data_IF_410254203928
#
_entry.id   IF_410254203928
#
_cell.length_a   1.000
_cell.length_b   1.000
_cell.length_c   1.000
_cell.angle_alpha   90.00
_cell.angle_beta   90.00
_cell.angle_gamma   90.00
#
_symmetry.space_group_name_H-M   'P 1'
#
loop_
_entity.id
_entity.type
_entity.pdbx_description
1 polymer ?
#
# COMPACT_ATOMS: atom_id res chain seq x y z
N UNK A 1 -47.14 -29.50 1.43
CA UNK A 1 -46.72 -30.31 -0.40
C UNK A 1 -45.75 -29.86 -0.90
N UNK A 2 -44.45 -30.50 -0.78
CA UNK A 2 -43.66 -31.19 0.10
C UNK A 2 -42.50 -31.87 -0.49
N UNK A 3 -41.44 -31.83 0.15
CA UNK A 3 -40.30 -32.70 0.28
C UNK A 3 -40.92 -34.10 0.00
N UNK A 4 -39.34 -34.53 -0.94
CA UNK A 4 -39.89 -36.34 -0.50
C UNK A 4 -38.92 -36.48 0.31
N UNK A 5 -39.35 -37.33 1.59
CA UNK A 5 -39.77 -38.58 2.23
C UNK A 5 -37.87 -39.44 2.31
N UNK A 6 -37.69 -39.89 3.75
CA UNK A 6 -38.79 -40.50 4.61
C UNK A 6 -37.78 -40.72 5.78
N UNK A 7 -38.69 -40.31 6.99
CA UNK A 7 -38.47 -41.12 8.47
C UNK A 7 -38.84 -42.41 8.76
N UNK A 8 -38.61 -42.83 9.44
CA UNK A 8 -38.30 -42.53 11.16
C UNK A 8 -37.63 -44.16 11.69
N UNK A 9 -37.30 -43.55 12.99
CA UNK A 9 -37.43 -44.27 14.50
C UNK A 9 -37.56 -45.52 14.49
N UNK A 10 -37.05 -46.10 16.27
CA UNK A 10 -36.98 -45.89 17.20
C UNK A 10 -36.33 -47.36 18.25
N UNK A 11 -35.55 -46.77 19.24
CA UNK A 11 -35.89 -46.99 20.85
C UNK A 11 -35.07 -48.14 21.29
N UNK A 12 -34.13 -48.00 22.68
CA UNK A 12 -34.52 -49.36 23.94
C UNK A 12 -33.07 -49.18 23.96
N UNK A 13 -32.11 -49.30 25.01
CA UNK A 13 -32.50 -49.21 26.66
C UNK A 13 -30.99 -49.48 27.17
N UNK A 14 -31.97 -49.40 28.35
CA UNK A 14 -30.58 -49.20 29.70
C UNK A 14 -29.46 -49.03 30.33
N UNK A 15 -29.71 -48.02 31.25
CA UNK A 15 -28.89 -47.98 32.67
C UNK A 15 -27.59 -48.56 32.96
N UNK A 16 -26.75 -48.09 33.81
CA UNK A 16 -27.25 -47.48 35.18
C UNK A 16 -26.50 -46.91 36.15
N UNK A 17 -26.08 -46.54 37.55
CA UNK A 17 -25.47 -46.64 38.54
C UNK A 17 -24.28 -45.44 38.96
N UNK A 18 -24.61 -44.62 40.10
CA UNK A 18 -24.05 -43.69 40.65
C UNK A 18 -23.09 -44.34 41.66
N UNK A 19 -21.98 -43.47 42.06
CA UNK A 19 -20.91 -43.48 43.37
C UNK A 19 -20.00 -42.15 43.89
N UNK A 20 -20.44 -41.64 44.58
CA UNK A 20 -19.73 -40.57 45.30
C UNK A 20 -18.05 -41.27 45.79
N UNK A 21 -17.81 -40.06 46.06
CA UNK A 21 -16.63 -39.50 47.31
C UNK A 21 -15.49 -39.95 47.33
N UNK A 22 -13.83 -39.24 47.25
CA UNK A 22 -13.22 -39.41 48.26
C UNK A 22 -11.78 -38.39 47.59
N UNK A 23 -11.50 -37.33 48.69
CA UNK A 23 -9.95 -37.00 48.63
C UNK A 23 -9.52 -37.36 49.58
N UNK A 24 -8.06 -37.48 49.68
CA UNK A 24 -7.39 -36.86 50.68
C UNK A 24 -6.19 -35.76 50.41
N UNK A 25 -5.41 -35.01 51.09
CA UNK A 25 -5.10 -34.68 51.24
C UNK A 25 -3.06 -34.78 51.22
N UNK A 26 -2.33 -33.30 50.84
CA UNK A 26 -1.26 -33.41 51.56
C UNK A 26 0.08 -34.21 50.49
N UNK A 27 0.75 -33.48 49.73
CA UNK A 27 2.68 -33.32 49.72
C UNK A 27 3.00 -32.56 49.23
N UNK A 28 3.92 -31.34 49.60
CA UNK A 28 4.63 -30.18 48.84
C UNK A 28 5.98 -31.49 49.16
N UNK A 29 7.56 -31.33 48.74
CA UNK A 29 8.20 -30.33 47.81
C UNK A 29 8.69 -30.15 46.62
N UNK A 30 8.83 -29.28 46.25
CA UNK A 30 10.16 -29.16 45.57
C UNK A 30 10.70 -29.28 44.18
N UNK A 31 10.98 -28.50 43.46
CA UNK A 31 11.21 -28.36 41.82
C UNK A 31 11.51 -29.38 40.96
N UNK A 32 10.54 -28.30 39.49
CA UNK A 32 11.11 -28.31 37.96
C UNK A 32 10.36 -27.53 37.33
N UNK A 33 10.51 -26.64 36.77
CA UNK A 33 10.13 -25.93 35.41
C UNK A 33 10.05 -26.50 34.27
N UNK A 34 8.57 -27.41 34.64
CA UNK A 34 8.33 -28.25 33.21
C UNK A 34 6.82 -26.88 32.55
N UNK A 35 7.86 -26.31 31.58
CA UNK A 35 6.70 -25.39 30.40
C UNK A 35 6.12 -26.68 29.51
N UNK A 36 5.03 -27.41 30.05
CA UNK A 36 4.52 -27.36 28.91
C UNK A 36 2.99 -27.39 29.52
N UNK A 37 2.23 -27.10 28.16
CA UNK A 37 0.56 -26.93 27.92
C UNK A 37 -0.32 -25.21 28.52
N UNK A 38 0.44 -24.81 27.68
CA UNK A 38 -0.58 -23.35 27.10
C UNK A 38 -0.01 -24.16 25.64
N UNK A 39 -1.03 -24.62 24.99
CA UNK A 39 -1.15 -24.56 23.58
C UNK A 39 -2.65 -23.27 23.20
N UNK A 40 -2.22 -21.97 23.36
CA UNK A 40 -2.45 -21.19 22.66
C UNK A 40 -2.98 -21.89 21.19
N UNK A 41 -3.99 -21.44 20.58
CA UNK A 41 -3.82 -21.35 18.85
C UNK A 41 -3.02 -20.38 18.31
N UNK A 42 -2.32 -21.01 16.96
CA UNK A 42 -1.41 -20.19 16.68
C UNK A 42 -1.95 -18.58 15.92
N UNK A 43 -1.44 -17.64 15.94
CA UNK A 43 -1.53 -16.58 14.65
C UNK A 43 -0.33 -15.34 14.64
N UNK A 44 1.00 -16.44 14.36
CA UNK A 44 1.64 -15.72 13.86
C UNK A 44 1.86 -15.96 12.38
N UNK A 45 1.62 -15.23 11.64
CA UNK A 45 1.11 -15.45 10.53
C UNK A 45 2.89 -15.66 9.54
N UNK A 46 2.50 -16.75 8.53
CA UNK A 46 4.10 -17.08 8.19
C UNK A 46 4.51 -16.47 7.18
N UNK A 47 5.43 -15.39 6.85
CA UNK A 47 5.63 -15.43 5.83
C UNK A 47 5.61 -16.17 4.56
N UNK A 48 5.00 -16.36 3.48
CA UNK A 48 5.43 -17.48 2.38
C UNK A 48 6.49 -17.16 1.92
N UNK A 49 6.66 -18.71 1.58
CA UNK A 49 8.10 -18.91 1.23
C UNK A 49 8.85 -18.04 -0.13
N UNK A 50 8.05 -17.48 -1.50
CA UNK A 50 8.08 -16.38 -1.84
C UNK A 50 9.24 -15.25 -1.51
N UNK A 51 8.64 -14.85 -0.07
CA UNK A 51 9.41 -13.73 0.26
C UNK A 51 10.85 -13.78 1.42
N UNK A 52 11.00 -15.18 1.81
CA UNK A 52 12.24 -15.45 1.97
C UNK A 52 12.75 -15.99 1.21
N UNK A 53 12.11 -16.06 -0.54
CA UNK A 53 13.05 -16.94 -1.10
C UNK A 53 14.61 -15.45 -1.72
N UNK A 54 15.32 -16.04 -1.46
CA UNK A 54 16.79 -15.51 -1.42
C UNK A 54 16.75 -14.55 -2.82
N UNK A 55 16.93 -15.10 -4.00
CA UNK A 55 16.70 -14.71 -5.28
C UNK A 55 15.76 -13.39 -5.59
N UNK A 56 14.66 -13.71 -4.75
CA UNK A 56 13.47 -12.22 -4.32
C UNK A 56 14.10 -11.32 -3.48
N UNK A 57 14.83 -11.78 -2.48
CA UNK A 57 15.53 -10.78 -1.64
C UNK A 57 16.38 -10.05 -2.37
N UNK A 58 17.61 -10.71 -2.81
CA UNK A 58 18.60 -10.00 -4.25
C UNK A 58 18.33 -9.36 -5.06
N UNK A 59 17.40 -9.77 -5.81
CA UNK A 59 16.70 -8.75 -6.78
C UNK A 59 16.18 -7.30 -6.09
N UNK A 60 15.60 -7.58 -4.99
CA UNK A 60 14.95 -6.19 -4.81
C UNK A 60 15.64 -5.74 -3.78
N UNK A 61 16.19 -5.77 -3.58
CA UNK A 61 17.78 -4.97 -2.45
C UNK A 61 18.75 -4.47 -4.02
N UNK A 62 18.12 -4.93 -5.01
CA UNK A 62 19.16 -4.58 -6.64
C UNK A 62 18.42 -3.99 -7.22
N UNK A 63 16.74 -3.85 -7.08
CA UNK A 63 16.23 -3.03 -7.64
C UNK A 63 16.07 -1.77 -6.91
N UNK A 64 15.81 -1.35 -5.67
CA UNK A 64 15.87 -0.58 -4.90
C UNK A 64 17.69 0.43 -5.00
N UNK A 65 18.45 -0.53 -4.84
CA UNK A 65 19.92 0.22 -5.35
C UNK A 65 20.23 1.09 -6.56
N UNK A 66 19.58 0.45 -7.93
CA UNK A 66 19.43 0.95 -8.82
C UNK A 66 18.30 2.53 -9.32
N UNK A 67 17.95 2.06 -8.54
CA UNK A 67 16.54 3.13 -8.26
C UNK A 67 17.01 4.37 -7.86
N UNK A 68 17.36 4.46 -6.72
CA UNK A 68 18.53 5.12 -5.50
C UNK A 68 19.55 6.07 -6.12
N UNK A 69 20.33 4.85 -7.22
CA UNK A 69 21.43 5.57 -7.85
C UNK A 69 21.27 6.15 -8.85
N UNK A 70 20.23 5.85 -9.82
CA UNK A 70 19.76 6.57 -10.64
C UNK A 70 19.16 8.36 -10.54
N UNK A 71 18.62 7.56 -9.36
CA UNK A 71 17.87 9.22 -8.42
C UNK A 71 19.18 10.05 -8.37
N UNK A 72 20.23 9.93 -8.32
CA UNK A 72 21.32 10.46 -7.29
C UNK A 72 22.51 10.69 -8.46
N UNK A 73 22.30 9.98 -9.27
CA UNK A 73 23.47 10.24 -10.55
C UNK A 73 22.70 11.00 -12.01
N UNK A 74 21.33 11.71 -11.89
CA UNK A 74 20.39 12.34 -12.72
C UNK A 74 20.94 13.20 -12.58
N UNK A 75 20.87 13.96 -14.16
CA UNK A 75 21.06 14.97 -14.37
C UNK A 75 20.39 16.30 -13.57
N UNK A 76 20.59 17.35 -13.59
CA UNK A 76 19.49 18.47 -12.97
C UNK A 76 18.33 19.21 -13.70
N UNK A 77 18.47 18.71 -15.28
CA UNK A 77 17.45 18.63 -15.57
C UNK A 77 17.54 18.11 -16.50
N UNK A 78 16.38 16.82 -16.18
CA UNK A 78 16.34 15.82 -17.08
C UNK A 78 15.50 16.17 -18.33
N UNK A 79 15.88 16.06 -19.12
CA UNK A 79 14.96 16.10 -20.77
C UNK A 79 13.38 16.32 -20.02
N UNK A 80 12.74 17.33 -20.38
CA UNK A 80 11.19 17.39 -20.25
C UNK A 80 10.61 16.40 -20.81
N UNK A 81 9.98 15.79 -19.39
CA UNK A 81 9.37 14.20 -19.43
C UNK A 81 7.50 14.22 -20.81
N UNK A 82 7.81 15.63 -21.46
CA UNK A 82 6.56 15.43 -22.83
C UNK A 82 6.77 14.84 -23.80
N UNK A 83 7.82 13.61 -23.97
CA UNK A 83 8.21 13.01 -24.50
C UNK A 83 7.78 11.68 -25.05
N UNK A 84 6.84 10.94 -23.98
CA UNK A 84 6.35 10.12 -24.46
C UNK A 84 5.63 9.70 -25.58
N UNK A 85 5.31 11.28 -26.37
CA UNK A 85 4.44 10.66 -27.64
C UNK A 85 4.98 11.35 -29.44
N UNK A 86 6.20 11.75 -28.88
CA UNK A 86 6.54 12.51 -29.93
C UNK A 86 8.45 12.35 -30.23
N UNK A 87 8.67 11.22 -30.76
CA UNK A 87 9.99 11.28 -31.72
C UNK A 87 10.31 10.17 -32.33
N UNK A 88 9.23 9.78 -33.26
CA UNK A 88 9.71 8.44 -34.07
C UNK A 88 9.93 9.35 -35.21
N UNK A 89 11.18 9.40 -35.36
CA UNK A 89 12.35 10.17 -36.82
C UNK A 89 13.19 8.48 -37.41
N UNK A 90 13.59 8.20 -38.52
CA UNK A 90 13.21 7.65 -39.24
C UNK A 90 13.89 5.90 -38.79
N UNK A 91 14.60 6.00 -38.03
CA UNK A 91 15.71 5.18 -37.11
C UNK A 91 14.80 4.27 -36.49
N UNK A 92 13.26 4.64 -35.85
CA UNK A 92 12.53 4.14 -34.92
C UNK A 92 11.62 2.58 -35.07
N UNK A 93 12.02 2.48 -36.73
CA UNK A 93 10.79 1.29 -36.89
C UNK A 93 11.09 -0.09 -36.58
N UNK A 94 13.06 -0.51 -36.90
CA UNK A 94 13.30 -1.59 -36.65
C UNK A 94 13.52 -1.60 -34.96
N UNK A 95 13.85 -0.65 -34.11
CA UNK A 95 13.88 -1.20 -32.89
C UNK A 95 12.61 -1.49 -32.49
N UNK A 96 10.96 -0.68 -32.69
CA UNK A 96 10.04 -1.11 -32.50
C UNK A 96 9.63 -2.16 -32.83
N UNK A 97 9.87 -2.59 -34.05
CA UNK A 97 9.45 -4.13 -34.48
C UNK A 97 10.18 -4.84 -33.84
N UNK A 98 11.36 -4.80 -33.49
CA UNK A 98 12.40 -6.24 -32.36
C UNK A 98 11.54 -5.87 -30.79
N UNK A 99 11.29 -4.70 -30.43
CA UNK A 99 10.59 -4.70 -29.10
C UNK A 99 9.14 -5.42 -29.02
N UNK A 100 8.69 -5.31 -30.38
CA UNK A 100 6.58 -5.86 -30.47
C UNK A 100 7.39 -7.19 -30.65
N UNK A 101 8.46 -8.08 -31.48
CA UNK A 101 8.24 -9.03 -31.53
C UNK A 101 8.96 -9.85 -30.22
N UNK A 102 9.78 -9.26 -29.06
CA UNK A 102 10.06 -9.54 -27.94
C UNK A 102 8.86 -9.67 -27.48
N UNK A 103 8.05 -8.51 -27.01
CA UNK A 103 6.89 -9.12 -26.57
C UNK A 103 6.09 -9.71 -26.58
N UNK A 104 5.81 -10.15 -28.16
CA UNK A 104 5.17 -11.17 -28.66
C UNK A 104 5.19 -12.77 -28.45
N UNK A 105 6.94 -13.18 -28.33
CA UNK A 105 6.95 -14.00 -28.03
C UNK A 105 6.88 -14.39 -26.41
N UNK A 106 7.36 -13.27 -25.60
CA UNK A 106 7.60 -13.33 -24.26
C UNK A 106 5.57 -13.86 -23.48
N UNK A 107 4.41 -13.21 -24.33
CA UNK A 107 3.60 -13.10 -24.11
C UNK A 107 2.87 -15.06 -24.54
N UNK A 108 3.48 -15.12 -25.53
CA UNK A 108 3.51 -16.58 -25.93
C UNK A 108 3.87 -17.99 -25.10
N UNK A 109 4.39 -17.42 -23.83
CA UNK A 109 4.86 -18.19 -22.85
C UNK A 109 4.56 -18.82 -22.44
N UNK A 110 3.92 -20.15 -21.39
CA UNK A 110 3.36 -20.37 -20.10
C UNK A 110 1.84 -19.96 -20.05
N UNK A 111 1.70 -19.34 -19.00
CA UNK A 111 0.57 -19.09 -18.45
C UNK A 111 0.22 -17.34 -18.71
N UNK A 112 1.36 -16.45 -19.22
CA UNK A 112 1.71 -15.07 -19.89
C UNK A 112 0.61 -14.61 -20.39
N UNK A 113 -0.27 -15.12 -21.05
CA UNK A 113 -1.63 -14.44 -21.61
C UNK A 113 -2.68 -14.43 -20.88
N UNK A 114 -2.73 -15.69 -19.62
CA UNK A 114 -3.68 -15.66 -18.59
C UNK A 114 -3.16 -14.47 -17.48
N UNK A 115 -2.14 -13.94 -17.14
CA UNK A 115 -1.80 -13.05 -16.25
C UNK A 115 -1.88 -11.99 -17.10
N UNK A 116 -1.90 -11.50 -18.27
CA UNK A 116 -2.02 -10.28 -18.76
C UNK A 116 -4.04 -10.08 -18.74
N UNK A 117 -4.48 -11.30 -18.92
CA UNK A 117 -6.17 -10.65 -18.83
C UNK A 117 -6.54 -10.77 -17.52
N UNK A 118 -5.80 -11.34 -16.22
CA UNK A 118 -6.27 -10.97 -15.46
C UNK A 118 -5.60 -9.39 -14.68
N UNK A 119 -4.55 -9.16 -15.43
CA UNK A 119 -3.90 -7.71 -14.92
C UNK A 119 -4.98 -6.99 -15.52
N UNK A 120 -5.62 -6.77 -16.91
CA UNK A 120 -6.59 -5.91 -16.84
C UNK A 120 -7.85 -6.06 -16.07
N UNK A 121 -8.16 -7.19 -16.21
CA UNK A 121 -9.65 -7.22 -15.48
C UNK A 121 -9.60 -7.23 -13.49
N UNK A 122 -8.29 -7.54 -13.02
CA UNK A 122 -8.09 -7.83 -11.53
C UNK A 122 -7.48 -6.91 -11.01
N UNK A 123 -6.58 -6.38 -11.74
CA UNK A 123 -5.28 -5.76 -11.47
C UNK A 123 -5.48 -3.98 -11.66
N UNK A 124 -5.87 -3.98 -13.19
CA UNK A 124 -5.53 -2.83 -13.14
C UNK A 124 -6.96 -1.90 -12.83
N UNK A 125 -7.99 -2.18 -12.31
CA UNK A 125 -9.27 -1.48 -12.02
C UNK A 125 -8.57 -0.88 -10.68
N UNK A 126 -7.36 -0.80 -9.77
CA UNK A 126 -7.81 -0.41 -8.26
C UNK A 126 -5.97 0.26 -8.35
N UNK A 127 -5.44 0.01 -9.09
CA UNK A 127 -3.98 0.88 -9.78
C UNK A 127 -4.99 2.07 -10.41
N UNK A 128 -5.57 2.38 -11.43
CA UNK A 128 -6.83 3.09 -11.57
C UNK A 128 -8.02 3.95 -11.10
N UNK A 129 -7.68 3.86 -9.32
CA UNK A 129 -8.36 4.70 -8.31
C UNK A 129 -8.11 5.82 -8.77
N UNK A 130 -9.39 6.44 -8.82
CA UNK A 130 -9.41 8.41 -8.74
C UNK A 130 -8.57 8.32 -10.28
N UNK A 131 -8.48 7.35 -11.35
CA UNK A 131 -8.06 7.81 -12.18
C UNK A 131 -9.37 7.58 -13.50
N UNK A 132 -10.14 8.60 -13.93
CA UNK A 132 -11.13 8.16 -15.00
C UNK A 132 -10.81 7.85 -16.31
N UNK A 133 -9.32 8.39 -16.70
CA UNK A 133 -8.58 8.64 -18.05
C UNK A 133 -7.99 6.36 -18.32
N UNK A 134 -8.17 6.23 -17.07
CA UNK A 134 -7.58 4.66 -17.14
C UNK A 134 -6.31 4.09 -17.40
N UNK A 135 -4.75 4.97 -17.04
CA UNK A 135 -3.65 4.72 -17.13
C UNK A 135 -3.36 3.34 -17.10
N UNK A 136 -3.89 2.86 -16.01
CA UNK A 136 -2.88 1.06 -15.65
C UNK A 136 -4.02 0.37 -16.86
N UNK A 137 -5.33 0.88 -16.64
CA UNK A 137 -5.99 -0.15 -18.05
C UNK A 137 -6.09 -0.17 -19.22
N UNK A 138 -6.08 0.99 -19.99
CA UNK A 138 -5.90 1.13 -21.56
C UNK A 138 -4.07 1.76 -21.40
N UNK A 139 -3.35 2.52 -21.06
CA UNK A 139 -2.27 3.03 -21.31
C UNK A 139 -0.77 2.56 -21.33
N UNK A 140 -1.03 1.77 -19.93
CA UNK A 140 0.49 0.64 -20.28
C UNK A 140 0.19 -0.31 -20.88
N UNK A 141 -1.14 -1.07 -21.05
CA UNK A 141 -0.90 -2.44 -21.68
C UNK A 141 -0.48 -1.92 -22.81
N UNK A 142 -1.05 -0.38 -23.54
CA UNK A 142 -0.81 -0.13 -24.92
C UNK A 142 0.91 0.07 -25.01
N UNK A 143 1.48 0.35 -24.13
CA UNK A 143 2.81 0.78 -23.81
C UNK A 143 3.46 -0.34 -23.54
N UNK A 144 3.23 -1.94 -23.30
CA UNK A 144 3.52 -2.60 -22.53
C UNK A 144 3.96 -3.32 -23.97
N UNK A 145 2.85 -3.60 -25.16
CA UNK A 145 3.85 -4.07 -26.51
C UNK A 145 4.76 -3.69 -27.05
N UNK A 146 5.17 -2.61 -26.82
CA UNK A 146 6.35 -2.19 -27.27
C UNK A 146 7.92 -1.67 -26.27
N UNK A 147 7.39 -2.05 -24.63
CA UNK A 147 8.21 -2.63 -23.67
C UNK A 147 8.57 -4.02 -23.22
N UNK A 148 9.22 -4.78 -23.42
CA UNK A 148 9.39 -5.82 -22.64
C UNK A 148 9.55 -5.87 -21.22
N UNK A 149 9.95 -4.83 -20.41
CA UNK A 149 10.31 -4.23 -18.79
C UNK A 149 8.97 -3.98 -18.35
N UNK A 150 7.98 -3.67 -19.21
CA UNK A 150 6.87 -3.33 -17.87
C UNK A 150 5.92 -4.27 -18.58
N UNK A 151 5.99 -5.06 -19.88
CA UNK A 151 5.07 -6.37 -20.08
C UNK A 151 5.72 -7.02 -19.01
N UNK A 152 6.78 -7.40 -18.69
CA UNK A 152 7.00 -8.62 -17.64
C UNK A 152 6.87 -8.23 -16.15
N UNK A 153 6.65 -6.54 -15.91
CA UNK A 153 6.19 -6.16 -14.40
C UNK A 153 4.81 -6.06 -14.59
N UNK A 154 4.27 -5.84 -15.19
CA UNK A 154 2.57 -5.90 -15.54
C UNK A 154 2.22 -7.35 -15.20
N UNK A 155 2.87 -8.06 -15.81
CA UNK A 155 2.55 -9.55 -15.85
C UNK A 155 3.54 -10.55 -14.35
N UNK A 156 3.89 -9.93 -13.79
CA UNK A 156 4.94 -9.94 -12.60
C UNK A 156 3.61 -9.52 -11.14
N UNK A 157 3.17 -8.49 -11.19
CA UNK A 157 2.29 -8.29 -10.33
C UNK A 157 0.76 -9.34 -10.05
N UNK A 158 0.43 -9.32 -11.72
CA UNK A 158 -0.86 -10.34 -11.60
C UNK A 158 -0.55 -11.57 -11.50
N UNK A 159 0.46 -12.33 -11.72
CA UNK A 159 1.04 -13.58 -11.65
C UNK A 159 1.27 -13.57 -10.01
N UNK A 160 1.71 -12.49 -9.14
CA UNK A 160 1.84 -12.55 -7.49
C UNK A 160 0.24 -12.68 -7.30
N UNK A 161 -0.59 -11.75 -8.04
CA UNK A 161 -1.99 -11.60 -7.12
C UNK A 161 -3.24 -12.75 -7.44
N UNK A 162 -2.74 -13.70 -8.12
CA UNK A 162 -3.38 -14.76 -8.94
C UNK A 162 -2.60 -16.02 -7.43
N UNK A 163 -1.71 -15.65 -7.48
CA UNK A 163 -0.92 -16.73 -6.03
C UNK A 163 -1.48 -16.27 -5.10
N UNK A 164 -1.28 -14.90 -4.98
CA UNK A 164 -2.35 -14.74 -2.82
C UNK A 164 -3.63 -15.00 -3.09
N UNK A 165 -4.39 -14.94 -3.92
CA UNK A 165 -5.70 -15.23 -4.29
C UNK A 165 -5.84 -16.79 -3.90
N UNK A 166 -5.08 -17.79 -5.03
CA UNK A 166 -5.29 -19.28 -4.49
C UNK A 166 -4.60 -19.58 -3.03
N UNK A 167 -3.55 -18.87 -2.69
CA UNK A 167 -3.03 -19.51 -1.38
C UNK A 167 -4.49 -18.90 -0.18
N UNK A 168 -5.25 -18.11 -0.23
CA UNK A 168 -6.31 -17.06 0.45
C UNK A 168 -7.20 -18.28 0.79
N UNK A 169 -7.63 -18.97 -0.60
CA UNK A 169 -8.62 -19.99 -0.73
C UNK A 169 -8.28 -21.54 -0.61
N UNK A 170 -6.91 -21.39 0.01
CA UNK A 170 -6.35 -22.68 0.40
C UNK A 170 -6.57 -23.73 -0.53
N UNK A 171 -6.69 -23.66 -1.64
CA UNK A 171 -6.26 -24.46 -2.70
C UNK A 171 -5.09 -24.79 -3.20
N UNK A 172 -4.34 -26.10 -3.05
CA UNK A 172 -3.23 -26.56 -3.38
C UNK A 172 -2.76 -26.14 -4.55
N UNK A 173 -1.56 -25.26 -4.72
CA UNK A 173 -0.90 -25.29 -6.24
C UNK A 173 -0.42 -26.49 -6.95
N UNK A 174 -0.77 -26.84 -7.43
CA UNK A 174 -0.30 -28.38 -7.71
C UNK A 174 1.43 -28.02 -8.34
N UNK A 175 2.00 -26.71 -8.59
CA UNK A 175 3.04 -26.31 -8.44
C UNK A 175 3.31 -25.07 -7.66
N UNK A 176 4.52 -24.72 -6.94
CA UNK A 176 4.72 -23.47 -6.33
C UNK A 176 5.17 -22.88 -7.71
N UNK A 177 4.37 -22.61 -8.65
CA UNK A 177 4.53 -21.35 -10.09
C UNK A 177 6.01 -20.41 -9.48
N UNK A 178 6.58 -20.33 -9.38
CA UNK A 178 8.03 -19.02 -9.72
C UNK A 178 7.48 -18.18 -10.62
N UNK A 179 6.33 -17.90 -11.08
CA UNK A 179 6.26 -17.28 -12.37
C UNK A 179 6.46 -15.51 -12.33
N UNK A 180 5.52 -15.44 -10.83
CA UNK A 180 6.01 -14.03 -10.46
C UNK A 180 7.06 -13.60 -9.81
N UNK A 181 8.26 -14.53 -9.94
CA UNK A 181 9.55 -14.19 -9.38
C UNK A 181 10.15 -14.03 -10.82
N UNK A 182 9.57 -14.73 -11.46
CA UNK A 182 10.87 -15.06 -12.99
C UNK A 182 10.70 -13.76 -13.66
N UNK A 183 9.29 -13.19 -13.85
CA UNK A 183 8.84 -12.31 -14.39
C UNK A 183 9.35 -11.11 -13.95
N UNK A 184 9.50 -10.89 -12.33
CA UNK A 184 10.04 -9.47 -11.86
C UNK A 184 11.76 -9.94 -11.68
N UNK A 185 12.44 -10.48 -11.92
CA UNK A 185 13.82 -10.65 -12.12
C UNK A 185 13.89 -10.37 -13.55
N UNK A 186 13.06 -10.81 -14.19
CA UNK A 186 13.49 -10.55 -15.84
C UNK A 186 13.20 -9.38 -16.42
N UNK A 187 12.30 -9.18 -15.69
CA UNK A 187 11.79 -7.03 -15.54
C UNK A 187 12.77 -6.35 -14.88
N UNK A 188 13.72 -6.86 -14.07
CA UNK A 188 14.45 -6.22 -13.31
C UNK A 188 16.11 -6.03 -14.21
N UNK A 189 16.12 -7.26 -15.31
CA UNK A 189 16.99 -7.51 -16.14
C UNK A 189 16.94 -6.37 -16.99
N UNK A 190 15.61 -6.48 -17.59
CA UNK A 190 15.88 -5.70 -18.64
C UNK A 190 15.29 -3.69 -18.43
N UNK A 191 15.10 -3.69 -17.48
CA UNK A 191 14.97 -1.97 -16.84
C UNK A 191 15.98 -1.40 -16.78
N UNK A 192 17.20 -2.13 -15.70
CA UNK A 192 18.77 -2.02 -15.59
C UNK A 192 19.38 -0.78 -16.61
N UNK A 193 19.34 -1.23 -17.73
CA UNK A 193 19.80 -0.23 -19.25
C UNK A 193 19.16 0.70 -19.34
N UNK A 194 17.86 0.84 -18.99
CA UNK A 194 17.19 1.79 -19.13
C UNK A 194 17.24 2.80 -17.80
N UNK A 195 17.45 2.32 -16.58
CA UNK A 195 17.52 3.17 -15.06
C UNK A 195 19.46 3.61 -15.23
N UNK A 196 20.47 3.27 -16.37
CA UNK A 196 21.25 3.91 -16.68
C UNK A 196 21.39 4.67 -17.41
N UNK A 197 20.43 4.82 -18.49
CA UNK A 197 20.16 5.58 -19.46
C UNK A 197 19.42 7.09 -18.91
N UNK A 198 19.00 7.32 -17.55
CA UNK A 198 18.05 8.41 -16.83
C UNK A 198 16.97 7.93 -17.91
N UNK A 199 15.97 7.05 -18.53
CA UNK A 199 14.69 6.86 -19.22
C UNK A 199 13.69 7.21 -18.65
N UNK A 200 12.72 8.33 -19.12
CA UNK A 200 11.59 8.38 -18.09
C UNK A 200 10.67 7.46 -17.66
N UNK A 201 10.69 6.70 -18.89
CA UNK A 201 10.43 5.41 -19.32
C UNK A 201 10.42 4.21 -18.11
N UNK A 202 11.17 3.92 -17.59
CA UNK A 202 11.35 3.34 -15.90
C UNK A 202 10.86 3.55 -14.76
N UNK A 203 9.48 4.84 -14.69
CA UNK A 203 9.13 5.35 -14.07
C UNK A 203 7.84 4.59 -13.67
N UNK A 204 6.93 4.15 -14.48
CA UNK A 204 5.92 3.51 -14.56
C UNK A 204 6.37 1.66 -14.30
N UNK A 205 7.58 1.70 -14.77
CA UNK A 205 7.93 -0.34 -14.77
C UNK A 205 8.38 -0.28 -13.03
N UNK A 206 8.83 0.81 -12.81
CA UNK A 206 9.11 0.46 -10.97
C UNK A 206 8.26 0.93 -10.34
N UNK A 207 7.33 1.57 -10.49
CA UNK A 207 5.86 1.43 -9.91
C UNK A 207 5.08 0.18 -9.77
N UNK A 208 5.41 -0.32 -11.14
CA UNK A 208 4.54 -1.80 -10.68
C UNK A 208 5.41 -2.43 -9.79
N UNK A 209 6.59 -2.71 -10.25
CA UNK A 209 7.49 -3.64 -9.56
C UNK A 209 7.26 -3.18 -7.83
N UNK A 210 7.42 -2.21 -7.48
CA UNK A 210 6.95 -1.03 -6.40
C UNK A 210 5.59 -2.05 -6.05
N UNK A 211 4.64 -1.96 -6.59
CA UNK A 211 2.80 -2.65 -6.15
C UNK A 211 3.29 -3.63 -5.75
N UNK A 212 3.91 -4.79 -6.72
CA UNK A 212 4.13 -6.45 -6.81
C UNK A 212 4.71 -6.44 -5.13
N UNK A 213 6.24 -5.29 -5.15
CA UNK A 213 6.39 -5.81 -3.55
C UNK A 213 5.78 -5.24 -2.48
N UNK A 214 5.00 -4.58 -2.88
CA UNK A 214 4.07 -3.99 -1.43
C UNK A 214 2.95 -5.32 -1.33
N UNK A 215 2.87 -6.30 -2.01
CA UNK A 215 1.49 -7.24 -2.24
C UNK A 215 2.45 -8.55 -1.49
N UNK A 216 3.43 -8.29 -1.35
CA UNK A 216 4.64 -9.78 -1.06
C UNK A 216 5.37 -8.84 0.56
N UNK A 217 4.80 -7.82 1.08
CA UNK A 217 6.06 -7.52 2.40
C UNK A 217 5.58 -6.94 3.29
N UNK A 218 6.26 -7.11 4.84
CA UNK A 218 5.35 -6.70 5.72
C UNK A 218 5.11 -5.61 6.36
N UNK A 219 4.29 -4.98 6.64
CA UNK A 219 3.77 -3.66 7.30
C UNK A 219 5.02 -2.90 7.92
N UNK A 220 6.01 -3.33 7.98
CA UNK A 220 7.40 -2.74 8.53
C UNK A 220 8.27 -2.74 7.43
N UNK A 221 7.98 -3.26 6.25
CA UNK A 221 8.89 -3.07 5.28
C UNK A 221 8.69 -1.59 3.99
N UNK A 222 7.03 -1.78 4.34
CA UNK A 222 6.69 -1.23 3.34
C UNK A 222 7.19 -0.05 2.84
N UNK A 223 7.65 0.97 3.60
CA UNK A 223 8.42 2.30 3.19
C UNK A 223 9.75 2.12 2.48
N UNK A 224 10.50 0.82 2.53
CA UNK A 224 11.78 0.71 1.79
C UNK A 224 11.46 0.41 0.55
N UNK A 225 9.89 -0.15 0.54
CA UNK A 225 9.56 -0.63 -1.24
C UNK A 225 9.68 0.59 -1.70
N UNK A 226 9.15 1.70 -1.21
CA UNK A 226 8.34 2.95 -1.82
C UNK A 226 9.35 4.23 -1.90
N UNK A 227 10.77 4.15 -1.04
CA UNK A 227 11.53 4.79 -1.09
C UNK A 227 11.89 5.44 -2.62
N UNK A 228 12.46 4.11 -3.31
CA UNK A 228 13.51 4.45 -4.69
C UNK A 228 12.40 4.64 -5.21
N UNK A 229 11.30 4.50 -5.52
CA UNK A 229 10.18 4.98 -6.85
C UNK A 229 9.85 6.33 -6.32
N UNK A 230 10.01 6.93 -5.19
CA UNK A 230 10.08 8.84 -4.30
C UNK A 230 11.27 9.07 -5.11
N UNK A 231 12.56 8.46 -4.37
CA UNK A 231 13.48 8.81 -4.90
C UNK A 231 13.61 9.10 -6.56
N UNK A 232 13.32 8.64 -7.61
CA UNK A 232 13.04 8.77 -8.98
C UNK A 232 12.22 9.87 -9.08
N UNK A 233 10.88 9.92 -8.59
CA UNK A 233 10.07 11.25 -8.81
C UNK A 233 10.55 12.52 -8.31
N UNK A 234 11.40 12.82 -7.55
CA UNK A 234 12.22 14.03 -7.20
C UNK A 234 13.25 13.95 -8.31
N UNK A 235 14.06 13.07 -8.63
CA UNK A 235 14.89 13.06 -9.66
C UNK A 235 14.33 13.40 -11.43
N UNK A 236 13.24 12.77 -11.63
CA UNK A 236 12.46 13.11 -12.86
C UNK A 236 11.46 14.44 -12.48
N UNK A 237 11.11 15.05 -11.81
CA UNK A 237 10.54 15.97 -11.48
C UNK A 237 9.45 15.54 -11.69
N UNK A 238 8.62 14.23 -11.62
CA UNK A 238 7.35 14.15 -11.32
C UNK A 238 5.87 14.07 -10.01
N UNK A 239 5.10 14.78 -10.09
CA UNK A 239 4.30 15.27 -9.25
C UNK A 239 2.84 15.16 -9.54
N UNK A 240 1.78 15.74 -8.71
CA UNK A 240 0.91 14.85 -8.88
C UNK A 240 -0.60 16.34 -10.39
N UNK A 241 0.39 16.66 -10.72
CA UNK A 241 -0.09 17.75 -11.84
C UNK A 241 0.94 17.58 -12.82
N UNK A 242 1.29 16.59 -13.28
CA UNK A 242 2.07 16.53 -14.53
C UNK A 242 1.27 15.96 -15.73
N UNK A 243 0.00 16.22 -15.29
CA UNK A 243 -0.82 15.43 -16.33
C UNK A 243 -0.18 13.76 -16.72
N UNK A 244 -0.55 13.07 -18.04
CA UNK A 244 -0.99 12.04 -18.42
C UNK A 244 -0.76 10.70 -17.75
N UNK A 245 0.33 9.92 -17.82
CA UNK A 245 0.64 8.57 -17.27
C UNK A 245 1.15 8.84 -16.35
N UNK A 246 2.29 9.91 -16.06
CA UNK A 246 2.78 9.93 -14.76
C UNK A 246 2.32 10.58 -13.79
N UNK A 247 1.34 11.28 -14.00
CA UNK A 247 0.37 11.67 -12.78
C UNK A 247 -0.34 11.06 -12.41
N UNK A 248 -0.81 9.87 -13.14
CA UNK A 248 -1.75 8.83 -12.33
C UNK A 248 -0.69 7.86 -11.77
N UNK A 249 0.60 7.42 -12.12
CA UNK A 249 2.01 6.91 -11.51
C UNK A 249 2.00 7.25 -10.52
N UNK A 250 2.35 9.31 -10.27
CA UNK A 250 2.23 9.28 -8.51
C UNK A 250 1.36 9.29 -8.12
N UNK A 251 0.03 9.70 -8.72
CA UNK A 251 -1.47 9.28 -7.60
C UNK A 251 -1.47 7.77 -7.17
N UNK A 252 -1.29 6.91 -8.08
CA UNK A 252 -0.85 5.42 -7.48
C UNK A 252 -0.23 5.53 -6.04
N UNK A 253 1.15 5.58 -6.48
CA UNK A 253 2.55 5.55 -5.37
C UNK A 253 1.72 6.70 -3.56
N UNK A 254 1.09 7.66 -4.44
CA UNK A 254 1.11 8.75 -3.01
C UNK A 254 -0.13 8.08 -2.36
N UNK A 255 -0.98 6.94 -2.86
CA UNK A 255 -2.33 6.75 -2.16
C UNK A 255 -1.07 5.08 -1.17
N UNK A 256 -0.60 4.61 -1.95
CA UNK A 256 0.24 3.75 -1.77
C UNK A 256 1.40 4.32 0.01
N UNK A 257 1.99 5.21 -0.32
CA UNK A 257 2.47 6.38 0.30
C UNK A 257 1.56 6.46 1.74
N UNK A 258 0.62 6.79 1.81
CA UNK A 258 -0.63 7.38 2.36
C UNK A 258 -0.90 6.21 3.33
N UNK A 259 -0.90 5.43 2.86
CA UNK A 259 -1.48 3.81 3.45
C UNK A 259 0.17 3.37 4.52
N UNK A 260 0.77 3.60 4.21
CA UNK A 260 2.17 3.68 5.18
C UNK A 260 1.95 4.91 5.90
N UNK A 261 2.09 5.40 6.02
CA UNK A 261 1.83 6.87 6.87
C UNK A 261 0.78 6.25 7.76
N UNK A 262 -0.36 5.98 7.56
CA UNK A 262 -1.65 5.72 8.14
C UNK A 262 -1.67 4.70 9.24
N UNK A 263 -0.77 3.71 8.70
CA UNK A 263 -0.35 2.35 9.48
C UNK A 263 0.76 2.36 10.53
N UNK A 264 1.81 3.90 10.25
CA UNK A 264 2.85 4.04 11.41
C UNK A 264 1.84 4.66 12.47
N UNK A 265 0.78 5.02 13.16
CA UNK A 265 0.33 5.43 13.95
C UNK A 265 1.15 7.00 14.56
N UNK A 266 0.76 7.14 13.22
CA UNK A 266 1.71 8.90 13.76
C UNK A 266 2.80 9.03 14.33
N UNK A 267 4.16 7.93 13.97
CA UNK A 267 5.39 7.61 14.17
C UNK A 267 5.84 7.96 12.64
N UNK A 268 5.75 8.29 11.84
CA UNK A 268 5.80 8.60 10.27
C UNK A 268 4.82 9.06 9.17
N UNK A 269 4.93 9.98 8.36
CA UNK A 269 4.58 10.75 7.24
C UNK A 269 4.63 9.76 6.15
N UNK A 270 3.97 10.41 5.29
CA UNK A 270 4.39 10.12 3.72
C UNK A 270 6.11 10.28 3.52
N UNK A 271 6.54 9.39 2.28
CA UNK A 271 7.70 9.79 2.05
C UNK A 271 8.23 11.02 1.22
N UNK A 272 7.35 11.03 0.10
CA UNK A 272 7.09 12.28 -0.63
C UNK A 272 6.02 13.32 0.37
N UNK A 273 6.87 14.56 0.82
CA UNK A 273 6.09 15.30 1.41
C UNK A 273 5.28 16.18 1.09
N UNK A 274 3.33 16.50 1.17
CA UNK A 274 2.66 17.26 0.65
C UNK A 274 3.08 17.82 -0.27
N UNK A 275 3.89 19.00 0.39
CA UNK A 275 4.33 20.41 -0.53
C UNK A 275 4.86 20.00 -1.76
N UNK A 276 5.41 18.66 -2.16
CA UNK A 276 6.19 18.48 -3.32
C UNK A 276 4.94 17.21 -4.29
N UNK A 277 3.81 17.40 -3.90
CA UNK A 277 2.65 16.71 -4.67
C UNK A 277 2.37 18.22 -5.43
N UNK A 278 2.41 19.26 -5.53
CA UNK A 278 2.09 20.52 -6.03
C UNK A 278 2.60 20.87 -6.97
N UNK A 279 2.21 21.32 -7.99
CA UNK A 279 3.03 22.23 -9.02
C UNK A 279 4.00 22.85 -8.39
N UNK A 280 5.93 23.06 -9.07
CA UNK A 280 6.83 23.64 -8.22
C UNK A 280 6.42 25.04 -7.76
N UNK A 281 6.45 25.66 -6.63
CA UNK A 281 6.96 26.62 -6.96
C UNK A 281 4.90 26.99 -6.37
N UNK A 282 4.63 26.21 -6.02
CA UNK A 282 3.14 26.27 -5.43
C UNK A 282 3.10 26.76 -3.63
N UNK A 283 2.45 27.44 -3.50
CA UNK A 283 2.16 28.04 -2.15
C UNK A 283 1.34 27.04 -1.33
N UNK A 284 1.55 25.96 -0.19
CA UNK A 284 0.92 25.38 0.49
C UNK A 284 -0.76 26.10 0.64
N UNK A 285 -0.63 26.96 0.77
CA UNK A 285 -1.92 27.88 1.19
C UNK A 285 -2.61 27.96 -0.33
N UNK A 286 -2.41 27.31 -1.32
CA UNK A 286 -3.32 27.58 -2.42
C UNK A 286 -3.24 26.59 -2.83
N UNK A 287 -2.85 25.05 -2.27
CA UNK A 287 -3.30 23.86 -3.18
C UNK A 287 -4.50 23.79 -3.19
N UNK A 288 -5.57 23.96 -2.67
CA UNK A 288 -7.00 24.09 -2.79
C UNK A 288 -7.45 24.71 -4.05
N UNK A 289 -6.85 25.95 -4.95
CA UNK A 289 -7.18 26.67 -5.79
C UNK A 289 -6.60 25.45 -7.00
N UNK A 290 -5.53 24.83 -6.85
CA UNK A 290 -4.57 24.60 -7.52
C UNK A 290 -5.43 22.55 -8.09
N UNK A 291 -5.97 22.03 -6.90
CA UNK A 291 -6.89 21.48 -7.39
C UNK A 291 -8.61 21.49 -8.39
N UNK A 292 -8.82 23.08 -7.73
CA UNK A 292 -10.06 23.13 -7.78
C UNK A 292 -9.90 23.44 -9.63
N UNK A 293 -8.69 24.20 -9.72
CA UNK A 293 -8.36 24.48 -11.36
C UNK A 293 -8.72 23.45 -12.04
N UNK A 294 -8.47 22.32 -11.58
CA UNK A 294 -8.52 21.04 -13.09
C UNK A 294 -9.91 20.74 -12.96
N UNK A 295 -10.83 20.90 -12.22
CA UNK A 295 -11.74 20.70 -12.61
C UNK A 295 -12.73 19.39 -13.14
N UNK A 296 -11.67 18.40 -12.45
CA UNK A 296 -12.13 17.02 -13.19
C UNK A 296 -12.48 16.24 -11.40
N UNK A 297 -13.15 15.13 -11.10
CA UNK A 297 -13.57 14.56 -10.49
C UNK A 297 -12.61 13.79 -9.91
N UNK A 298 -11.53 13.18 -10.93
CA UNK A 298 -10.28 12.45 -10.43
C UNK A 298 -9.66 13.42 -9.67
N UNK A 299 -9.37 14.60 -9.77
CA UNK A 299 -8.35 15.65 -9.04
C UNK A 299 -9.06 16.05 -7.77
N UNK A 300 -10.68 16.37 -7.65
CA UNK A 300 -11.67 16.33 -6.44
C UNK A 300 -11.05 15.07 -5.36
N UNK A 301 -11.10 14.17 -5.81
CA UNK A 301 -10.29 12.75 -5.02
C UNK A 301 -9.35 12.67 -4.42
N UNK A 302 -8.39 13.12 -5.58
CA UNK A 302 -6.83 13.22 -5.24
C UNK A 302 -6.62 14.22 -3.92
N UNK A 303 -7.50 15.71 -4.56
CA UNK A 303 -7.55 16.15 -3.08
C UNK A 303 -7.87 15.83 -2.08
N UNK A 304 -8.84 14.87 -1.63
CA UNK A 304 -8.90 13.77 -0.43
C UNK A 304 -7.80 13.18 -0.14
N UNK A 305 -6.78 13.02 -0.89
CA UNK A 305 -6.06 11.82 -0.91
C UNK A 305 -4.89 12.44 -0.06
N UNK A 306 -4.50 13.73 -0.65
CA UNK A 306 -3.58 14.95 -0.55
C UNK A 306 -4.04 15.63 1.49
N UNK A 307 -5.07 16.02 1.44
CA UNK A 307 -5.59 16.36 2.59
C UNK A 307 -5.40 15.01 3.95
N UNK A 308 -5.21 13.72 3.78
CA UNK A 308 -4.65 12.66 4.22
C UNK A 308 -3.59 12.58 4.78
N UNK A 309 -2.54 13.25 3.59
CA UNK A 309 -1.24 12.84 3.88
C UNK A 309 -0.54 14.24 4.86
N UNK A 310 -1.71 15.26 4.31
CA UNK A 310 -1.42 16.78 5.81
C UNK A 310 -1.67 16.50 7.25
N UNK A 311 -2.71 15.68 6.38
CA UNK A 311 -3.47 14.85 8.10
C UNK A 311 -2.07 14.37 8.98
N UNK A 312 -1.64 13.37 8.00
CA UNK A 312 -1.10 12.23 8.45
C UNK A 312 0.58 12.73 8.98
N UNK A 313 0.86 14.13 8.11
CA UNK A 313 2.17 15.18 8.37
C UNK A 313 2.30 15.66 9.68
N UNK A 314 0.48 16.30 9.57
CA UNK A 314 0.53 16.89 11.40
C UNK A 314 0.76 16.02 12.74
N UNK A 315 0.05 15.01 12.46
CA UNK A 315 -0.06 14.14 13.41
C UNK A 315 1.55 13.50 14.03
N UNK A 316 2.43 13.23 12.42
CA UNK A 316 3.90 12.94 13.05
C UNK A 316 4.63 13.75 13.72
N UNK A 317 4.64 15.44 13.11
CA UNK A 317 5.31 16.42 13.51
C UNK A 317 4.47 16.54 15.36
N UNK A 318 3.62 16.12 15.73
CA UNK A 318 3.30 16.31 17.07
C UNK A 318 3.77 15.39 17.95
N UNK A 319 3.66 13.97 16.96
CA UNK A 319 3.79 12.69 17.95
C UNK A 319 6.02 13.26 18.04
N UNK A 320 6.54 13.68 17.23
CA UNK A 320 8.26 13.76 17.12
C UNK A 320 8.18 15.12 17.99
N UNK A 321 7.20 15.52 17.95
CA UNK A 321 7.88 16.96 19.05
C UNK A 321 7.61 16.64 20.85
N UNK A 322 6.04 16.13 20.64
CA UNK A 322 5.57 15.52 22.30
C UNK A 322 6.81 14.66 22.68
N UNK A 323 6.72 13.33 21.67
CA UNK A 323 6.87 11.67 22.41
C UNK A 323 8.55 11.92 22.20
N UNK A 324 8.86 11.96 21.08
CA UNK A 324 10.45 12.04 21.10
C UNK A 324 11.08 13.46 21.36
N UNK A 325 10.52 14.72 21.32
CA UNK A 325 11.81 15.97 21.64
C UNK A 325 12.08 16.53 20.43
N UNK A 326 11.83 16.17 19.37
CA UNK A 326 12.12 16.44 18.01
C UNK A 326 12.14 18.30 18.01
N UNK A 327 13.14 18.98 18.03
CA UNK A 327 12.48 20.70 17.82
C UNK A 327 12.26 21.03 16.36
N UNK A 328 11.30 20.51 15.87
CA UNK A 328 10.12 20.92 14.71
C UNK A 328 9.58 21.76 14.87
N UNK A 329 9.39 22.68 15.19
CA UNK A 329 8.49 23.88 15.22
C UNK A 329 6.93 23.21 15.63
N UNK A 330 6.27 22.44 15.84
CA UNK A 330 5.09 21.95 16.14
C UNK A 330 5.16 22.34 17.73
N UNK A 331 4.43 23.26 17.86
CA UNK A 331 3.38 23.85 18.97
C UNK A 331 2.26 23.43 19.15
N UNK A 332 1.51 23.44 20.09
CA UNK A 332 -0.11 23.56 20.51
C UNK A 332 -0.92 24.74 19.28
N UNK A 333 -0.05 25.79 19.30
CA UNK A 333 -0.36 26.89 18.71
C UNK A 333 -0.49 26.81 17.02
N UNK A 334 0.62 26.50 16.66
CA UNK A 334 1.16 26.14 15.44
C UNK A 334 0.40 25.01 14.32
N UNK A 335 -0.51 23.88 15.56
CA UNK A 335 -0.99 22.88 15.05
C UNK A 335 -2.42 23.64 14.75
N UNK A 336 -3.01 24.24 15.98
CA UNK A 336 -4.43 25.50 15.62
C UNK A 336 -4.64 25.55 14.41
N UNK A 337 -3.45 26.79 14.40
CA UNK A 337 -3.17 27.61 13.23
C UNK A 337 -3.30 26.49 11.92
N UNK A 338 -2.56 25.40 11.85
CA UNK A 338 -2.74 24.22 10.97
C UNK A 338 -4.11 23.81 10.31
N UNK A 339 -5.18 23.18 11.48
CA UNK A 339 -6.08 22.53 11.25
C UNK A 339 -7.07 24.01 11.00
N UNK A 340 -6.51 24.97 11.81
CA UNK A 340 -7.78 26.23 11.18
C UNK A 340 -7.74 27.19 9.82
N UNK A 341 -6.24 26.73 9.58
CA UNK A 341 -5.96 27.28 7.73
C UNK A 341 -7.76 26.83 6.87
N UNK A 342 -7.93 27.98 6.36
CA UNK A 342 -9.31 28.28 6.11
C UNK A 342 -9.63 26.95 4.48
N UNK A 343 -9.90 25.85 4.97
CA UNK A 343 -9.76 24.66 4.27
C UNK A 343 -11.74 24.57 3.92
N UNK A 344 -12.04 25.80 3.20
CA UNK A 344 -13.73 26.60 3.06
C UNK A 344 -14.31 25.22 2.35
N UNK A 345 -14.47 23.77 2.74
CA UNK A 345 -15.27 23.04 1.70
C UNK A 345 -15.26 22.32 3.12
N UNK A 346 -16.78 22.31 3.73
CA UNK A 346 -17.15 21.95 4.50
C UNK A 346 -17.83 19.95 3.94
N UNK A 347 -17.72 19.32 3.02
CA UNK A 347 -18.56 18.64 2.50
C UNK A 347 -18.03 17.29 1.12
N UNK A 348 -16.55 17.87 1.48
CA UNK A 348 -15.91 17.29 0.28
C UNK A 348 -15.60 15.31 0.89
N UNK A 349 -15.51 15.22 2.46
CA UNK A 349 -15.78 13.60 2.56
C UNK A 349 -16.98 12.91 3.04
N UNK A 350 -17.39 12.07 1.85
CA UNK A 350 -18.11 10.96 1.78
C UNK A 350 -18.22 9.84 1.59
N UNK A 351 -18.29 9.09 2.53
CA UNK A 351 -18.16 7.76 2.99
C UNK A 351 -17.50 6.63 1.91
N UNK A 352 -18.08 7.08 0.62
CA UNK A 352 -17.30 6.41 -0.44
C UNK A 352 -15.81 6.06 -0.52
N UNK A 353 -15.09 7.52 -0.91
CA UNK A 353 -13.58 7.72 -1.08
C UNK A 353 -13.42 7.22 -0.11
N UNK A 354 -13.44 6.79 1.82
CA UNK A 354 -12.41 6.07 2.30
C UNK A 354 -12.78 4.72 2.02
N UNK A 355 -14.01 4.32 1.81
CA UNK A 355 -14.12 2.81 1.07
C UNK A 355 -13.05 2.15 0.24
N UNK A 356 -12.59 3.28 -1.09
CA UNK A 356 -11.99 3.26 -1.91
C UNK A 356 -10.21 2.90 -1.34
N UNK A 357 -9.79 4.20 -0.59
CA UNK A 357 -8.46 3.69 0.25
C UNK A 357 -8.64 2.23 0.79
N UNK A 358 -9.15 2.23 1.70
CA UNK A 358 -9.32 0.73 2.26
C UNK A 358 -9.67 -0.47 1.14
N UNK A 359 -10.20 -0.46 0.36
CA UNK A 359 -10.20 -1.17 -0.96
C UNK A 359 -8.87 -1.48 -1.36
N UNK A 360 -8.48 -0.30 -1.58
CA UNK A 360 -6.72 -0.50 -2.34
C UNK A 360 -6.02 -1.20 -1.24
N UNK A 361 -6.53 -0.60 0.29
CA UNK A 361 -5.87 -1.78 1.29
C UNK A 361 -5.58 -3.34 1.40
N UNK A 362 -7.23 -3.17 1.24
CA UNK A 362 -7.89 -4.76 1.17
C UNK A 362 -7.10 -5.70 0.03
N UNK A 363 -7.04 -5.29 -1.06
CA UNK A 363 -6.23 -5.54 -2.74
C UNK A 363 -4.76 -5.76 -2.36
N UNK A 364 -4.02 -4.61 -1.69
CA UNK A 364 -2.79 -4.70 -1.16
C UNK A 364 -2.64 -5.89 -0.06
N UNK A 365 -3.48 -5.91 1.10
CA UNK A 365 -3.24 -6.56 2.48
C UNK A 365 -3.90 -7.47 2.57
N UNK A 366 -3.31 -8.62 2.93
CA UNK A 366 -4.44 -9.81 4.27
C UNK A 366 -4.62 -9.17 5.38
N UNK A 367 -6.23 -9.45 5.68
CA UNK A 367 -7.05 -9.76 6.50
C UNK A 367 -6.90 -8.99 7.95
N UNK A 368 -5.86 -9.17 8.57
CA UNK A 368 -5.54 -8.69 9.81
C UNK A 368 -5.63 -7.29 9.79
N UNK A 369 -5.11 -6.42 8.69
CA UNK A 369 -5.23 -5.00 8.35
C UNK A 369 -6.81 -4.31 8.58
N UNK A 370 -7.89 -5.32 8.52
CA UNK A 370 -9.16 -4.66 8.38
C UNK A 370 -9.70 -4.36 9.88
N UNK A 371 -9.36 -5.17 10.77
CA UNK A 371 -9.95 -5.20 12.45
C UNK A 371 -9.35 -3.72 13.01
N UNK A 372 -7.91 -3.69 12.80
CA UNK A 372 -7.37 -2.25 13.42
C UNK A 372 -7.89 -0.95 12.76
N UNK A 373 -8.05 -1.43 11.15
CA UNK A 373 -8.47 0.20 10.68
C UNK A 373 -9.89 0.32 10.75
N UNK A 374 -10.66 -0.70 10.85
CA UNK A 374 -12.30 -0.35 10.97
C UNK A 374 -12.69 0.39 12.38
N UNK A 375 -11.55 0.83 12.99
CA UNK A 375 -11.95 1.44 14.46
C UNK A 375 -11.24 2.76 14.39
N UNK A 376 -10.35 3.17 13.31
CA UNK A 376 -9.71 4.44 13.43
C UNK A 376 -9.66 4.99 12.74
N UNK A 377 -9.39 4.63 10.99
CA UNK A 377 -9.71 5.31 10.19
C UNK A 377 -10.85 6.09 10.04
N UNK A 378 -12.13 5.59 10.38
CA UNK A 378 -13.48 6.42 10.91
C UNK A 378 -13.13 7.65 12.11
N UNK A 379 -12.10 7.26 13.24
CA UNK A 379 -11.87 8.14 13.94
C UNK A 379 -11.21 9.42 13.20
N UNK A 380 -10.15 9.13 12.64
CA UNK A 380 -9.92 9.83 12.26
C UNK A 380 -10.53 11.54 11.19
N UNK A 381 -11.10 10.41 10.36
CA UNK A 381 -11.96 11.01 9.90
C UNK A 381 -13.35 12.01 10.57
N UNK A 382 -13.70 11.52 11.51
CA UNK A 382 -14.44 11.69 12.21
C UNK A 382 -14.18 13.34 13.38
N UNK A 383 -12.55 13.03 13.23
CA UNK A 383 -11.61 14.41 14.10
C UNK A 383 -12.05 15.45 13.48
N UNK A 384 -11.77 14.97 11.77
CA UNK A 384 -11.90 15.98 10.73
C UNK A 384 -13.45 16.56 10.36
N UNK A 385 -14.56 15.55 10.72
CA UNK A 385 -15.61 15.70 10.33
C UNK A 385 -16.48 16.52 11.43
N UNK A 386 -16.57 16.03 12.71
CA UNK A 386 -17.25 16.34 14.00
C UNK A 386 -16.96 17.51 14.66
N UNK A 387 -16.11 18.07 14.14
CA UNK A 387 -15.75 19.33 15.14
C UNK A 387 -16.34 20.35 14.03
N UNK A 388 -17.14 20.30 12.89
CA UNK A 388 -18.46 21.00 12.48
C UNK A 388 -19.33 21.01 12.95
N UNK A 389 -19.99 20.23 14.04
CA UNK A 389 -20.73 20.32 14.46
C UNK A 389 -20.82 20.90 15.80
N UNK A 390 -20.78 22.15 16.05
CA UNK A 390 -20.86 23.06 16.90
C UNK A 390 -21.13 22.65 18.98
N UNK A 391 -20.68 22.12 19.46
CA UNK A 391 -20.62 22.13 21.10
C UNK A 391 -19.64 21.78 21.24
N UNK A 392 -19.27 22.54 22.94
CA UNK A 392 -18.04 22.75 23.04
C UNK A 392 -17.50 21.33 23.99
N UNK A 393 -16.37 20.77 23.54
CA UNK A 393 -15.63 19.48 23.93
C UNK A 393 -15.13 19.86 25.55
N UNK A 394 -15.80 19.36 26.46
CA UNK A 394 -15.76 19.58 28.22
C UNK A 394 -14.62 18.02 28.32
N UNK A 395 -13.30 19.02 28.40
CA UNK A 395 -12.25 18.39 28.96
C UNK A 395 -12.47 17.35 30.24
N UNK A 396 -12.08 15.81 29.86
CA UNK A 396 -11.30 14.80 31.11
C UNK A 396 -10.73 15.82 31.93
N UNK A 397 -11.04 16.21 32.91
CA UNK A 397 -9.86 16.20 34.32
C UNK A 397 -8.79 15.18 34.58
N UNK A 398 -7.76 15.58 34.71
CA UNK A 398 -6.62 14.70 35.29
C UNK A 398 -6.52 13.93 36.01
N UNK A 399 -7.10 12.46 36.50
CA UNK A 399 -6.66 12.28 37.22
C UNK A 399 -5.71 12.13 37.80
N UNK A 400 -6.20 12.86 39.37
CA UNK A 400 -5.24 12.59 40.42
C UNK A 400 -4.46 10.96 40.70
N UNK A 401 -3.17 11.36 40.65
CA UNK A 401 -2.51 9.97 41.14
C UNK A 401 -2.46 9.79 42.45
N UNK A 402 -3.07 8.74 43.21
CA UNK A 402 -3.54 8.51 44.69
C UNK A 402 -1.83 8.65 44.81
N UNK A 403 -1.16 8.92 45.47
CA UNK A 403 0.25 8.69 46.25
C UNK A 403 0.23 7.79 46.80
N UNK A 404 1.12 6.08 46.69
CA UNK A 404 1.13 5.28 47.83
C UNK A 404 2.35 6.05 49.19
N UNK A 405 1.50 4.88 50.10
CA UNK A 405 2.12 5.52 51.14
C UNK A 405 3.95 5.20 51.15
N UNK A 406 4.83 5.95 51.48
CA UNK A 406 6.18 5.24 51.60
C UNK A 406 6.21 4.58 52.77
N UNK A 407 7.14 3.55 52.35
CA UNK A 407 7.08 2.58 53.98
C UNK A 407 8.45 3.29 54.17
N UNK A 408 8.92 3.21 55.11
CA UNK A 408 10.35 4.08 56.34
C UNK A 408 11.16 2.96 56.49
N UNK A 409 12.27 2.73 56.16
CA UNK A 409 13.48 2.12 56.51
C UNK A 409 13.52 3.31 57.78
#
# INVERSE_FOLDING_TARGET
MDSPWFSPRSTADRSGYAGEESLPANTSPDYALSTQDFSTPSTGWQLDDFVLDPGYVASREELRWLMLNTAQTAPSSPAHVDSFASEADQQGGETLSSAQHQTSHLLSQGRRVEYFKNYISQVAPWLDMFDSSRAFGMQVPLLAQTSPPLLCAILAISARQMERKEASNGTPTPQKSFDSLELYQESIRLLTPLLEAHDPAVIPICVMLCCLEMMSASARDWRRHLEGCAALFDAFQVHGFCGGLLQAVFWCHARMDLCGALMSDGTQSTIIPPIAWLPPGTNEANARQCFHKMQSPDMHANYAVYLCAKACELISDRTHHDELGVSNGCTAESLNEAINMPTQSPNAFKSHQYFSLLSLMRHMSSSDIERRQETRIPALASVVIDRNAAYPLRMPQPRQRRRAPLIKL
#
